data_IF_220513423832
#
_entry.id   IF_220513423832
#
_cell.length_a   1.000
_cell.length_b   1.000
_cell.length_c   1.000
_cell.angle_alpha   90.00
_cell.angle_beta   90.00
_cell.angle_gamma   90.00
#
_symmetry.space_group_name_H-M   'P 1'
#
loop_
_entity.id
_entity.type
_entity.pdbx_description
1 polymer ?
#
# COMPACT_ATOMS: atom_id res chain seq x y z
N UNK A 1 -7.07 -1.34 -26.88
CA UNK A 1 -5.77 -0.88 -26.46
C UNK A 1 -4.93 -1.61 -25.83
N UNK A 2 -3.93 -1.65 -25.77
CA UNK A 2 -3.04 -2.41 -24.90
C UNK A 2 -2.43 -1.40 -23.83
N UNK A 3 -3.46 -1.35 -22.40
CA UNK A 3 -2.22 -0.71 -21.74
C UNK A 3 -1.57 -1.06 -20.85
N UNK A 4 -0.33 -0.63 -21.50
CA UNK A 4 0.80 -1.00 -20.77
C UNK A 4 1.21 -1.17 -19.52
N UNK A 5 0.70 -1.90 -19.04
CA UNK A 5 0.81 -2.44 -17.11
C UNK A 5 2.34 -2.72 -17.21
N UNK A 6 3.04 -2.25 -16.77
CA UNK A 6 4.27 -2.12 -16.54
C UNK A 6 4.69 -2.61 -14.50
N UNK A 7 4.93 -4.06 -14.63
CA UNK A 7 4.11 -4.60 -13.04
C UNK A 7 5.67 -4.16 -12.59
N UNK A 8 5.55 -4.24 -11.37
CA UNK A 8 6.81 -4.11 -10.31
C UNK A 8 7.37 -5.33 -10.70
N UNK A 9 9.23 -5.62 -10.26
CA UNK A 9 9.95 -6.56 -10.25
C UNK A 9 9.36 -7.22 -9.07
N UNK A 10 10.32 -8.49 -8.57
CA UNK A 10 10.18 -9.12 -7.60
C UNK A 10 10.98 -8.52 -6.40
N UNK A 11 10.25 -7.78 -5.30
CA UNK A 11 11.11 -7.63 -3.93
C UNK A 11 12.07 -8.30 -3.31
N UNK A 12 13.40 -8.14 -3.28
CA UNK A 12 14.79 -8.71 -2.95
C UNK A 12 14.25 -8.26 -1.19
N UNK A 13 14.34 -7.11 -0.38
CA UNK A 13 14.41 -6.90 0.72
C UNK A 13 13.29 -5.69 0.84
N UNK A 14 13.07 -5.90 2.13
CA UNK A 14 11.86 -4.91 3.35
C UNK A 14 12.76 -4.48 4.34
N UNK A 15 12.81 -3.29 4.44
CA UNK A 15 13.41 -2.72 5.98
C UNK A 15 12.21 -1.73 6.55
N UNK A 16 12.13 -1.77 7.54
CA UNK A 16 11.14 -0.94 8.00
C UNK A 16 11.94 -0.24 9.58
N UNK A 17 11.62 1.67 9.00
CA UNK A 17 12.09 2.57 9.68
C UNK A 17 11.14 3.20 10.53
N UNK A 18 11.84 4.04 11.69
CA UNK A 18 10.42 5.14 12.33
C UNK A 18 9.93 6.29 11.43
N UNK A 19 10.76 6.23 10.20
CA UNK A 19 10.58 7.28 9.17
C UNK A 19 9.96 7.07 8.05
N UNK A 20 10.26 5.43 7.70
CA UNK A 20 9.01 4.99 6.56
C UNK A 20 9.34 3.20 6.30
N UNK A 21 9.33 3.07 4.97
CA UNK A 21 10.47 1.77 4.54
C UNK A 21 10.67 1.65 3.22
N UNK A 22 11.69 0.85 3.74
CA UNK A 22 13.13 1.05 2.15
C UNK A 22 12.78 -0.26 1.55
N UNK A 23 12.29 -0.57 0.34
CA UNK A 23 12.28 -1.30 -0.38
C UNK A 23 13.57 -1.61 -1.28
N UNK A 24 14.29 -2.37 -1.78
CA UNK A 24 14.94 -3.16 -2.35
C UNK A 24 14.50 -4.25 -3.73
N UNK A 25 14.85 -4.09 -4.96
CA UNK A 25 14.38 -5.08 -5.69
C UNK A 25 15.38 -6.01 -6.09
N UNK A 26 14.88 -6.97 -6.95
CA UNK A 26 15.84 -7.70 -7.73
C UNK A 26 16.75 -7.53 -8.79
N UNK A 27 16.16 -6.30 -8.92
CA UNK A 27 17.33 -5.00 -10.18
C UNK A 27 17.75 -4.18 -9.86
N UNK A 28 18.00 -4.30 -8.42
CA UNK A 28 19.18 -3.46 -7.69
C UNK A 28 18.65 -1.80 -7.69
N UNK A 29 17.40 -1.61 -7.98
CA UNK A 29 16.62 -0.64 -7.50
C UNK A 29 15.71 -0.44 -6.07
N UNK A 30 16.45 0.85 -5.51
CA UNK A 30 15.68 0.75 -3.77
C UNK A 30 15.03 1.61 -4.06
N UNK A 31 13.72 2.11 -3.15
CA UNK A 31 12.90 2.93 -2.88
C UNK A 31 12.66 3.32 -1.60
N UNK A 32 12.13 4.31 -0.95
CA UNK A 32 12.36 4.46 0.08
C UNK A 32 10.27 5.21 0.25
N UNK A 33 9.97 4.55 0.65
CA UNK A 33 8.41 5.14 1.07
C UNK A 33 8.11 6.10 2.38
N UNK A 34 7.64 7.09 2.47
CA UNK A 34 7.76 7.66 3.77
C UNK A 34 6.21 7.00 4.39
N UNK A 35 6.33 7.19 6.00
CA UNK A 35 5.30 6.92 6.77
C UNK A 35 5.44 5.82 7.36
N UNK A 36 5.20 5.46 8.92
CA UNK A 36 4.74 4.24 9.03
C UNK A 36 3.40 3.25 8.55
N UNK A 37 3.60 2.16 7.91
CA UNK A 37 2.97 1.32 7.61
C UNK A 37 2.17 0.97 8.73
N UNK A 38 0.60 1.27 8.41
CA UNK A 38 -0.74 0.97 9.69
C UNK A 38 -1.14 -0.51 9.04
N UNK A 39 -1.05 -1.22 9.97
CA UNK A 39 -1.68 -2.69 9.73
C UNK A 39 -3.26 -2.58 9.39
N UNK A 40 -3.80 -3.29 8.72
CA UNK A 40 -5.39 -3.32 7.92
C UNK A 40 -5.22 -4.97 7.98
N UNK A 41 -6.45 -5.47 8.21
CA UNK A 41 -6.88 -7.09 7.38
C UNK A 41 -7.77 -7.07 6.34
N UNK A 42 -7.27 -7.34 5.28
CA UNK A 42 -7.50 -8.33 4.52
C UNK A 42 -7.34 -7.82 2.91
N UNK A 43 -7.78 -6.14 3.02
CA UNK A 43 -8.15 -5.11 2.11
C UNK A 43 -7.74 -4.16 2.67
N UNK A 44 -7.29 -3.00 1.69
CA UNK A 44 -7.17 -1.58 2.19
C UNK A 44 -8.06 -0.70 1.11
N UNK A 45 -8.60 0.16 0.96
CA UNK A 45 -9.53 0.75 -0.11
C UNK A 45 -8.69 2.70 -0.49
N UNK A 46 -8.09 3.11 -1.08
CA UNK A 46 -7.41 4.10 -1.18
C UNK A 46 -8.23 4.79 -2.69
N UNK A 47 -7.42 6.03 -3.09
CA UNK A 47 -7.91 6.95 -3.94
C UNK A 47 -6.90 6.24 -5.25
N UNK A 48 -7.74 6.70 -6.52
CA UNK A 48 -6.83 6.87 -7.67
C UNK A 48 -5.26 7.35 -7.64
N UNK A 49 -4.54 6.22 -7.78
CA UNK A 49 -2.52 6.50 -7.59
C UNK A 49 -2.27 7.89 -8.65
N UNK A 50 -1.67 8.08 -8.30
CA UNK A 50 -0.74 9.14 -9.13
C UNK A 50 -0.16 8.80 -10.45
N UNK A 51 0.19 9.05 -11.47
CA UNK A 51 0.81 8.44 -12.42
C UNK A 51 2.02 8.88 -12.62
N UNK A 52 2.49 9.99 -12.14
CA UNK A 52 3.94 9.85 -12.36
C UNK A 52 4.96 9.18 -11.24
N UNK A 53 4.28 8.41 -10.15
CA UNK A 53 5.08 7.74 -9.03
C UNK A 53 5.02 6.55 -9.01
N UNK A 54 5.79 5.78 -7.94
CA UNK A 54 5.27 4.61 -7.95
C UNK A 54 6.41 3.44 -9.35
N UNK A 55 6.61 2.08 -8.49
CA UNK A 55 7.01 1.31 -9.32
C UNK A 55 6.43 0.19 -9.92
N UNK A 56 6.05 -0.20 -10.74
CA UNK A 56 4.77 -1.46 -10.88
C UNK A 56 3.40 -0.58 -11.39
N UNK A 57 3.63 -0.30 -12.90
CA UNK A 57 2.01 0.59 -12.97
C UNK A 57 0.87 -0.30 -13.45
N UNK A 58 -0.11 -0.82 -12.74
CA UNK A 58 -1.27 -1.39 -13.81
C UNK A 58 -2.75 -0.08 -13.81
N UNK A 59 -2.73 -0.11 -14.97
CA UNK A 59 -4.04 0.84 -14.98
C UNK A 59 -5.11 -0.06 -15.07
N UNK A 60 -6.41 -0.21 -14.23
CA UNK A 60 -7.30 -0.44 -13.62
C UNK A 60 -8.69 0.60 -14.66
N UNK A 61 -9.60 -0.06 -15.38
CA UNK A 61 -11.00 0.73 -16.15
C UNK A 61 -12.20 0.37 -14.68
N UNK A 62 -12.82 1.23 -15.07
CA UNK A 62 -13.78 1.69 -13.93
C UNK A 62 -14.51 -0.16 -13.68
N UNK A 63 -14.44 -0.86 -12.93
CA UNK A 63 -15.13 -2.14 -12.67
C UNK A 63 -14.37 -3.01 -12.73
N UNK A 64 -12.94 -2.83 -13.18
CA UNK A 64 -12.20 -3.80 -13.49
C UNK A 64 -10.77 -4.45 -12.60
N UNK A 65 -10.64 -5.61 -12.63
CA UNK A 65 -9.87 -6.56 -11.18
C UNK A 65 -9.07 -7.33 -12.28
N UNK A 66 -7.62 -7.12 -10.93
CA UNK A 66 -6.85 -8.05 -12.08
C UNK A 66 -5.98 -8.21 -10.57
N UNK A 67 -4.99 -9.82 -10.83
CA UNK A 67 -3.58 -10.00 -10.05
C UNK A 67 -2.59 -9.26 -10.11
N UNK A 68 -2.06 -8.72 -9.53
CA UNK A 68 -0.68 -8.35 -9.15
C UNK A 68 0.65 -9.08 -9.30
N UNK A 69 0.05 -9.76 -8.12
CA UNK A 69 1.00 -10.89 -7.29
C UNK A 69 0.10 -12.11 -7.23
N UNK A 70 0.57 -13.74 -6.59
CA UNK A 70 0.10 -14.55 -6.02
C UNK A 70 -0.43 -14.31 -5.07
N UNK A 71 -1.80 -13.93 -4.82
CA UNK A 71 -2.41 -13.91 -3.67
C UNK A 71 -2.73 -12.07 -3.64
N UNK A 72 -2.48 -11.03 -4.05
CA UNK A 72 -2.61 -10.28 -4.25
C UNK A 72 -3.22 -9.40 -5.84
N UNK A 73 -4.36 -9.23 -5.44
CA UNK A 73 -5.81 -8.26 -6.06
C UNK A 73 -5.80 -7.16 -5.99
N UNK A 74 -5.79 -6.31 -7.23
CA UNK A 74 -6.27 -4.82 -7.10
C UNK A 74 -7.64 -4.87 -8.15
N UNK A 75 -8.65 -3.84 -7.42
CA UNK A 75 -10.20 -3.77 -7.59
C UNK A 75 -10.80 -2.21 -7.92
N UNK A 76 -10.97 -1.89 -9.07
CA UNK A 76 -11.38 -0.62 -9.03
C UNK A 76 -13.14 -0.64 -9.15
N UNK A 77 -13.13 0.20 -8.18
CA UNK A 77 -15.15 0.43 -8.16
C UNK A 77 -15.38 1.91 -8.26
N UNK A 78 -14.68 2.31 -9.35
CA UNK A 78 -15.03 3.19 -10.04
C UNK A 78 -13.96 4.67 -9.72
N UNK A 79 -13.84 5.19 -8.70
CA UNK A 79 -13.14 5.98 -7.92
C UNK A 79 -12.25 5.76 -6.96
N UNK A 80 -12.76 4.26 -6.26
CA UNK A 80 -11.91 3.39 -5.41
C UNK A 80 -11.07 2.72 -6.03
N UNK A 81 -9.70 2.03 -5.75
CA UNK A 81 -9.00 1.04 -5.81
C UNK A 81 -9.07 0.36 -4.61
N UNK A 82 -9.95 -0.79 -4.57
CA UNK A 82 -9.35 -1.66 -3.19
C UNK A 82 -8.23 -2.74 -3.35
N UNK A 83 -7.17 -3.10 -2.95
CA UNK A 83 -5.73 -3.84 -2.91
C UNK A 83 -6.55 -4.70 -1.77
N UNK A 84 -6.92 -6.12 -2.28
CA UNK A 84 -6.80 -7.32 -1.34
C UNK A 84 -5.64 -8.27 -1.37
N UNK A 85 -5.20 -8.74 0.11
CA UNK A 85 -4.10 -9.47 -0.07
C UNK A 85 -4.37 -10.20 0.86
N UNK A 86 -3.67 -11.80 0.63
CA UNK A 86 -3.41 -13.00 1.89
C UNK A 86 -1.89 -13.27 1.70
N UNK A 87 -1.51 -12.87 2.70
CA UNK A 87 -0.18 -12.63 3.23
C UNK A 87 0.52 -14.52 3.16
N UNK A 88 -0.33 -15.11 3.25
CA UNK A 88 0.05 -16.87 3.47
C UNK A 88 -0.29 -17.12 1.78
N UNK A 89 -0.71 -16.72 0.95
CA UNK A 89 -0.57 -16.83 -0.77
C UNK A 89 0.45 -16.15 -1.21
N UNK A 90 0.74 -14.91 -0.29
CA UNK A 90 2.05 -13.74 -0.38
C UNK A 90 2.95 -14.22 -0.24
N UNK A 91 3.25 -15.85 0.45
CA UNK A 91 4.58 -16.34 1.27
C UNK A 91 5.32 -15.05 2.17
N UNK A 92 4.66 -13.85 2.55
CA UNK A 92 5.40 -13.14 2.89
C UNK A 92 4.71 -11.90 3.62
N UNK A 93 4.92 -10.80 3.82
CA UNK A 93 4.07 -9.59 3.89
C UNK A 93 4.29 -8.68 2.94
N UNK A 94 2.80 -8.35 2.94
CA UNK A 94 2.35 -7.07 1.58
C UNK A 94 2.01 -6.12 2.72
N UNK A 95 2.60 -5.15 1.57
CA UNK A 95 2.98 -3.98 2.15
C UNK A 95 2.29 -2.79 0.73
N UNK A 96 1.02 -1.73 1.26
CA UNK A 96 0.50 -0.94 0.06
C UNK A 96 0.80 0.28 0.31
N UNK A 97 1.41 0.97 -0.42
CA UNK A 97 1.59 2.55 -0.43
C UNK A 97 0.90 2.93 -1.17
N UNK A 98 -0.23 3.81 -1.20
CA UNK A 98 -1.04 4.51 -1.45
C UNK A 98 -0.58 6.00 -1.59
N UNK A 99 -0.38 6.59 -2.91
CA UNK A 99 -0.31 7.98 -3.21
C UNK A 99 -1.22 8.29 -3.92
N UNK A 100 -2.41 9.37 -3.51
CA UNK A 100 -3.10 9.95 -4.14
C UNK A 100 -3.10 11.44 -4.07
N UNK A 101 -3.98 12.24 -4.80
CA UNK A 101 -3.98 13.69 -4.71
C UNK A 101 -3.77 13.97 -3.38
N UNK A 102 -4.61 14.02 -2.51
CA UNK A 102 -4.56 14.31 -0.58
C UNK A 102 -3.40 14.16 -0.41
N UNK A 103 -2.94 12.68 -0.67
CA UNK A 103 -0.79 12.68 0.02
C UNK A 103 -1.05 10.77 0.12
N UNK A 104 0.11 10.57 1.02
CA UNK A 104 0.81 9.58 1.05
C UNK A 104 0.28 8.54 2.12
N UNK A 105 -0.24 7.33 2.10
CA UNK A 105 -0.26 6.42 2.86
C UNK A 105 0.41 4.80 2.98
N UNK A 106 0.73 4.20 3.80
CA UNK A 106 1.17 3.18 4.30
C UNK A 106 0.38 2.17 5.12
N UNK A 107 0.10 0.81 4.01
CA UNK A 107 -0.78 0.20 4.93
C UNK A 107 0.35 -1.16 5.01
N UNK A 108 0.20 -2.23 5.95
CA UNK A 108 0.29 -3.97 6.11
C UNK A 108 -0.61 -4.75 6.44
N UNK A 109 -1.17 -5.32 5.04
CA UNK A 109 -2.14 -5.84 5.18
C UNK A 109 -1.52 -7.66 6.03
N UNK A 110 -2.16 -7.70 6.64
CA UNK A 110 -2.65 -8.42 7.67
C UNK A 110 -3.77 -9.76 7.45
N UNK A 111 -3.30 -10.78 8.31
CA UNK A 111 -4.41 -11.69 7.77
C UNK A 111 -6.16 -11.10 8.52
N UNK A 112 -7.02 -11.31 7.94
CA UNK A 112 -8.08 -11.10 8.55
C UNK A 112 -8.36 -11.54 10.52
N UNK A 113 -8.59 -10.31 11.04
CA UNK A 113 -8.94 -10.23 12.74
C UNK A 113 -7.34 -10.10 13.09
N UNK A 114 -6.02 -9.77 12.25
CA UNK A 114 -5.03 -9.16 12.96
C UNK A 114 -4.75 -7.76 12.84
N UNK A 115 -5.69 -6.96 12.47
CA UNK A 115 -5.69 -5.46 12.12
C UNK A 115 -6.49 -4.81 12.96
N UNK A 116 -5.87 -4.86 14.70
CA UNK A 116 -6.33 -3.83 15.64
C UNK A 116 -5.14 -3.31 16.17
N UNK A 117 -3.95 -2.64 16.15
CA UNK A 117 -3.36 -1.10 17.27
C UNK A 117 -3.19 0.15 16.48
N UNK A 118 -4.26 0.65 16.16
CA UNK A 118 -4.34 1.99 16.04
C UNK A 118 -3.69 2.95 17.07
N UNK A 119 -2.18 3.08 17.53
CA UNK A 119 -1.56 3.87 18.67
C UNK A 119 -2.03 5.29 18.13
N UNK A 120 -3.58 5.78 18.84
CA UNK A 120 -3.64 6.95 18.64
C UNK A 120 -3.94 7.54 19.92
N UNK A 121 -2.56 7.80 20.18
CA UNK A 121 -2.29 8.69 21.49
C UNK A 121 -1.61 10.25 20.99
N UNK A 122 -2.52 10.96 20.23
CA UNK A 122 -2.49 12.24 19.92
C UNK A 122 -3.45 13.16 20.95
N UNK A 123 -2.98 12.85 22.00
CA UNK A 123 -3.78 13.91 23.53
C UNK A 123 -3.10 15.05 23.42
N UNK A 124 -2.99 15.95 22.68
CA UNK A 124 -2.85 17.27 22.80
C UNK A 124 -3.88 18.08 23.35
N UNK A 125 -3.61 17.74 25.22
CA UNK A 125 -4.07 18.94 25.74
C UNK A 125 -3.62 20.40 25.81
N UNK A 126 -3.54 21.22 24.60
CA UNK A 126 -3.58 22.01 24.78
C UNK A 126 -4.88 23.00 25.89
N UNK A 127 -5.07 23.57 26.81
CA UNK A 127 -6.40 24.62 27.09
C UNK A 127 -5.24 25.21 28.02
N UNK A 128 -4.85 26.56 27.95
CA UNK A 128 -4.50 27.42 28.52
C UNK A 128 -5.77 28.56 28.77
N UNK A 129 -5.76 28.80 29.82
CA UNK A 129 -7.34 29.28 30.00
C UNK A 129 -7.16 30.27 32.21
N UNK A 130 -5.82 30.70 32.21
CA UNK A 130 -6.42 31.77 33.27
C UNK A 130 -5.91 32.45 33.41
#
# INVERSE_FOLDING_TARGET
MPQRSDIAPETLRVSLDPEGVEVEYLDGRSVFYHGVPTKRGGSVVCGPGRESTGVGRVLLDGGEETSLFPGVEAANHGYRIEVAADPEAARGRVFVFAEDEMGEAAYEIVAEGAGDAGDGADGSTDDGGR
#
